data_IF_823806892665
#
_entry.id   IF_823806892665
#
_cell.length_a   1.000
_cell.length_b   1.000
_cell.length_c   1.000
_cell.angle_alpha   90.00
_cell.angle_beta   90.00
_cell.angle_gamma   90.00
#
_symmetry.space_group_name_H-M   'P 1'
#
loop_
_entity.id
_entity.type
_entity.pdbx_description
1 polymer ?
#
# COMPACT_ATOMS: atom_id res chain seq x y z
N UNK A 1 -8.50 -1.71 -1.94
CA UNK A 1 -9.12 -0.26 -2.18
C UNK A 1 -7.73 0.47 -2.47
N UNK A 2 -7.57 1.39 -3.65
CA UNK A 2 -6.57 2.06 -3.44
C UNK A 2 -7.59 3.72 -3.94
N UNK A 3 -6.92 4.75 -3.40
CA UNK A 3 -7.83 6.42 -3.77
C UNK A 3 -6.71 7.17 -4.03
N UNK A 4 -6.76 7.90 -5.17
CA UNK A 4 -6.20 8.54 -5.36
C UNK A 4 -6.63 10.23 -5.47
N UNK A 5 -5.88 10.63 -4.81
CA UNK A 5 -6.34 12.15 -4.69
C UNK A 5 -5.50 12.77 -5.80
N UNK A 6 -6.35 13.53 -6.51
CA UNK A 6 -5.54 14.17 -7.75
C UNK A 6 -7.05 15.43 -8.49
N UNK A 7 -6.71 16.77 -8.48
CA UNK A 7 -7.49 17.71 -8.77
C UNK A 7 -7.70 17.09 -10.56
N UNK A 8 -6.89 17.27 -11.18
CA UNK A 8 -6.58 17.39 -12.48
C UNK A 8 -7.49 15.97 -12.83
N UNK A 9 -8.82 16.08 -13.50
CA UNK A 9 -9.76 15.18 -14.06
C UNK A 9 -9.18 14.03 -15.01
N UNK A 10 -8.39 14.65 -15.61
CA UNK A 10 -7.66 13.79 -16.78
C UNK A 10 -6.71 12.54 -16.74
N UNK A 11 -6.35 13.20 -15.22
CA UNK A 11 -4.61 12.35 -14.72
C UNK A 11 -5.56 11.48 -13.68
N UNK A 12 -6.48 11.66 -12.66
CA UNK A 12 -7.47 11.13 -11.57
C UNK A 12 -8.11 9.52 -12.56
N UNK A 13 -9.05 9.95 -13.36
CA UNK A 13 -9.68 9.29 -14.39
C UNK A 13 -8.53 8.42 -14.85
N UNK A 14 -7.49 8.26 -15.91
CA UNK A 14 -6.18 7.37 -16.36
C UNK A 14 -5.72 6.94 -15.49
N UNK A 15 -5.63 7.35 -13.99
CA UNK A 15 -5.08 6.89 -12.90
C UNK A 15 -6.01 5.43 -12.38
N UNK A 16 -7.29 5.74 -12.01
CA UNK A 16 -8.29 4.86 -11.89
C UNK A 16 -8.37 3.87 -12.56
N UNK A 17 -7.98 4.17 -14.12
CA UNK A 17 -8.35 3.30 -15.24
C UNK A 17 -7.40 2.54 -15.55
N UNK A 18 -6.33 2.81 -15.14
CA UNK A 18 -5.05 1.95 -15.15
C UNK A 18 -4.46 0.84 -13.54
N UNK A 19 -5.22 1.34 -12.98
CA UNK A 19 -5.01 0.54 -11.58
C UNK A 19 -6.60 -0.45 -11.36
N UNK A 20 -7.68 0.03 -11.79
CA UNK A 20 -8.42 -1.05 -12.56
C UNK A 20 -7.85 -2.36 -13.42
N UNK A 21 -7.45 -1.41 -14.82
CA UNK A 21 -7.63 -2.63 -15.82
C UNK A 21 -6.30 -3.85 -15.43
N UNK A 22 -5.35 -3.45 -14.59
CA UNK A 22 -4.45 -4.50 -13.46
C UNK A 22 -4.69 -4.55 -12.24
N UNK A 23 -6.39 -5.26 -11.78
CA UNK A 23 -7.55 -5.90 -11.05
C UNK A 23 -6.91 -4.87 -9.71
N UNK A 24 -6.85 -3.82 -9.89
CA UNK A 24 -6.65 -3.79 -8.42
C UNK A 24 -7.98 -2.30 -8.41
N UNK A 25 -9.22 -2.32 -7.23
CA UNK A 25 -9.93 -1.56 -6.99
C UNK A 25 -9.54 0.10 -6.43
N UNK A 26 -9.74 0.86 -7.51
CA UNK A 26 -9.32 2.10 -7.37
C UNK A 26 -10.85 3.25 -7.46
N UNK A 27 -10.78 4.33 -6.25
CA UNK A 27 -11.11 5.32 -6.04
C UNK A 27 -10.29 7.00 -6.19
N UNK A 28 -11.48 7.58 -7.64
CA UNK A 28 -10.16 9.29 -7.98
C UNK A 28 -11.46 9.95 -6.71
N UNK A 29 -10.48 10.69 -6.16
CA UNK A 29 -11.21 12.01 -5.14
C UNK A 29 -9.90 13.12 -6.01
N UNK A 30 -11.00 14.17 -5.49
CA UNK A 30 -10.66 15.76 -5.95
C UNK A 30 -9.89 16.34 -5.33
N UNK A 31 -9.99 16.20 -3.75
CA UNK A 31 -8.84 17.16 -3.06
C UNK A 31 -8.85 16.36 -1.65
N UNK A 32 -8.49 16.76 -0.18
CA UNK A 32 -8.67 16.47 0.77
C UNK A 32 -9.18 16.42 1.62
N UNK A 33 -10.40 17.39 1.20
CA UNK A 33 -12.33 17.01 1.74
C UNK A 33 -12.29 15.50 1.87
N UNK A 34 -12.49 15.29 0.40
CA UNK A 34 -13.45 14.10 -0.31
C UNK A 34 -12.43 12.83 0.01
N UNK A 35 -11.10 12.51 0.56
CA UNK A 35 -10.31 12.03 0.92
C UNK A 35 -10.48 11.86 2.54
N UNK A 36 -11.16 12.62 3.37
CA UNK A 36 -10.99 12.17 4.37
C UNK A 36 -12.65 11.92 5.17
N UNK A 37 -13.35 12.50 4.27
CA UNK A 37 -14.94 12.14 4.18
C UNK A 37 -14.91 10.44 3.65
N UNK A 38 -14.01 9.71 3.01
CA UNK A 38 -14.11 8.37 2.58
C UNK A 38 -13.33 7.73 3.47
N UNK A 39 -12.08 7.91 4.24
CA UNK A 39 -11.23 7.73 5.18
C UNK A 39 -12.25 7.28 6.79
N UNK A 40 -12.98 7.95 6.72
CA UNK A 40 -14.45 7.83 7.73
C UNK A 40 -15.01 6.28 7.52
N UNK A 41 -15.53 6.26 6.17
CA UNK A 41 -16.11 4.92 5.38
C UNK A 41 -15.53 3.98 5.51
N UNK A 42 -14.48 3.75 5.09
CA UNK A 42 -13.51 2.82 4.38
C UNK A 42 -11.94 3.45 4.64
N UNK A 43 -10.87 2.15 5.29
CA UNK A 43 -9.56 2.61 5.34
C UNK A 43 -9.10 1.76 4.10
N UNK A 44 -8.62 2.19 3.22
CA UNK A 44 -7.75 2.01 2.01
C UNK A 44 -6.71 1.12 2.16
N UNK A 45 -5.94 0.57 1.50
CA UNK A 45 -5.00 -0.70 1.04
C UNK A 45 -3.29 0.66 0.95
N UNK A 46 -4.18 1.26 0.08
CA UNK A 46 -3.13 2.58 -0.56
C UNK A 46 -3.20 4.00 -0.64
N UNK A 47 -2.84 4.87 -0.57
CA UNK A 47 -3.43 5.89 -1.08
C UNK A 47 -2.14 7.12 -1.90
N UNK A 48 -2.68 7.29 -2.88
CA UNK A 48 -2.27 7.94 -4.00
C UNK A 48 -2.67 9.71 -4.13
N UNK A 49 -1.11 9.94 -3.50
CA UNK A 49 -1.51 11.87 -2.91
C UNK A 49 -0.87 12.45 -3.89
N UNK A 50 -1.33 13.70 -4.45
CA UNK A 50 -1.12 14.67 -5.16
C UNK A 50 -0.65 15.71 -4.01
N UNK A 51 0.72 16.26 -4.15
CA UNK A 51 1.20 17.41 -3.73
C UNK A 51 0.26 18.73 -3.47
N UNK A 52 0.39 19.02 -5.29
CA UNK A 52 -0.06 20.01 -5.88
C UNK A 52 -1.85 20.15 -5.68
N UNK A 53 -2.72 19.89 -4.49
CA UNK A 53 -4.19 19.91 -4.64
C UNK A 53 -4.17 21.26 -4.12
N UNK A 54 -5.49 21.69 -4.20
CA UNK A 54 -5.72 22.91 -4.42
C UNK A 54 -6.69 23.11 -2.35
N UNK A 55 -6.20 24.10 -1.93
CA UNK A 55 -6.49 23.97 -0.49
C UNK A 55 -5.52 23.66 0.49
N UNK A 56 -5.76 22.05 1.31
CA UNK A 56 -4.56 21.53 1.44
C UNK A 56 -3.66 21.17 0.82
N UNK A 57 -2.43 21.27 0.71
CA UNK A 57 -1.45 20.95 0.38
C UNK A 57 -0.76 18.86 0.39
N UNK A 58 -0.49 18.10 -0.44
CA UNK A 58 -0.52 17.21 -0.51
C UNK A 58 0.85 16.43 1.05
N UNK A 59 1.11 17.32 1.08
CA UNK A 59 2.39 17.03 2.56
C UNK A 59 1.25 17.39 3.03
N UNK A 60 0.41 18.71 3.77
CA UNK A 60 -0.48 19.08 4.78
C UNK A 60 -1.25 17.73 5.04
N UNK A 61 -2.04 17.35 3.72
CA UNK A 61 -2.90 16.17 3.75
C UNK A 61 -2.15 14.71 4.32
N UNK A 62 -0.91 15.08 4.52
CA UNK A 62 -0.42 13.36 4.58
C UNK A 62 0.66 13.44 6.27
N UNK A 63 0.31 14.69 6.69
CA UNK A 63 0.57 15.07 8.40
C UNK A 63 -0.59 14.92 9.56
N UNK A 64 -2.04 15.06 8.43
CA UNK A 64 -3.09 14.61 9.14
C UNK A 64 -3.29 13.39 9.44
N UNK A 65 -3.19 12.67 7.87
CA UNK A 65 -3.39 11.58 7.82
C UNK A 65 -2.31 10.73 8.84
N UNK A 66 -1.23 10.55 9.09
CA UNK A 66 -0.02 10.43 10.02
C UNK A 66 -0.15 10.46 11.95
N UNK A 67 -1.04 11.48 11.79
CA UNK A 67 -1.78 12.12 13.06
C UNK A 67 -2.86 11.56 13.42
N UNK A 68 -3.37 10.29 12.53
CA UNK A 68 -4.96 10.03 12.81
C UNK A 68 -4.56 8.38 13.28
N UNK A 69 -4.35 7.66 14.56
CA UNK A 69 -4.45 6.50 14.84
C UNK A 69 -5.15 5.55 13.83
N UNK A 70 -6.59 5.26 13.33
CA UNK A 70 -6.81 4.20 12.26
C UNK A 70 -6.23 4.43 11.36
N UNK A 71 -5.76 5.34 10.58
CA UNK A 71 -5.34 5.61 9.17
C UNK A 71 -3.35 5.79 8.99
N UNK A 72 -3.02 6.36 10.12
CA UNK A 72 -1.58 6.74 10.03
C UNK A 72 -0.81 5.52 9.03
N UNK A 73 -0.80 4.03 9.59
CA UNK A 73 -0.24 2.88 9.27
C UNK A 73 -0.77 2.72 7.50
N UNK A 74 -1.50 3.37 6.63
CA UNK A 74 -1.69 3.50 5.70
C UNK A 74 -0.70 3.60 4.63
N UNK A 75 0.00 2.99 3.72
CA UNK A 75 1.01 3.69 3.07
C UNK A 75 0.20 4.80 1.98
N UNK A 76 1.16 5.57 1.57
CA UNK A 76 1.06 6.43 0.51
C UNK A 76 2.44 6.96 0.23
N UNK A 77 1.74 6.96 -1.59
CA UNK A 77 2.63 7.41 -2.48
C UNK A 77 2.46 8.85 -2.84
N UNK A 78 3.65 9.52 -2.87
CA UNK A 78 3.57 10.95 -3.06
C UNK A 78 3.31 11.22 -4.68
N UNK A 79 2.47 11.53 -5.55
CA UNK A 79 2.74 12.32 -7.07
C UNK A 79 2.83 13.89 -6.92
N UNK A 80 4.55 13.60 -7.84
CA UNK A 80 4.74 15.09 -8.03
C UNK A 80 4.92 15.87 -8.99
N UNK A 81 5.06 17.17 -9.65
CA UNK A 81 5.36 17.26 -10.72
C UNK A 81 7.35 17.24 -10.57
N UNK A 82 7.66 17.35 -11.95
CA UNK A 82 8.99 17.33 -12.11
C UNK A 82 10.07 18.01 -11.70
N UNK A 83 10.85 17.89 -10.61
CA UNK A 83 11.75 19.45 -10.49
C UNK A 83 12.18 19.17 -8.58
N UNK A 84 11.24 18.56 -7.93
CA UNK A 84 11.16 18.97 -6.46
C UNK A 84 12.05 17.34 -5.69
N UNK A 85 13.54 17.93 -5.69
CA UNK A 85 14.49 17.16 -5.52
C UNK A 85 14.17 17.05 -3.75
N UNK A 86 14.19 18.73 -3.37
CA UNK A 86 14.03 19.30 -2.12
C UNK A 86 12.39 19.01 -1.61
N UNK A 87 11.24 18.30 -2.32
CA UNK A 87 10.43 17.74 -2.05
C UNK A 87 10.55 16.11 -1.59
N UNK A 88 10.89 15.31 -2.25
CA UNK A 88 11.44 14.09 -2.21
C UNK A 88 11.83 13.59 -0.50
N UNK A 89 13.29 14.64 0.04
CA UNK A 89 13.23 14.71 1.26
C UNK A 89 12.73 14.98 2.27
N UNK A 90 11.75 16.01 1.94
CA UNK A 90 10.80 16.82 2.88
C UNK A 90 9.58 15.43 3.20
N UNK A 91 9.19 15.05 2.08
CA UNK A 91 7.89 13.65 2.35
C UNK A 91 8.45 13.32 2.72
N UNK A 92 10.12 11.90 2.64
CA UNK A 92 10.29 10.50 3.52
C UNK A 92 10.42 11.11 5.14
N UNK A 93 11.25 12.21 5.08
CA UNK A 93 10.99 12.68 6.57
C UNK A 93 9.44 12.69 6.89
N UNK A 94 8.45 13.24 6.25
CA UNK A 94 7.09 13.50 6.57
C UNK A 94 6.35 11.55 6.99
N UNK A 95 7.18 10.55 6.11
CA UNK A 95 6.74 9.47 6.44
C UNK A 95 6.06 8.99 5.18
N UNK A 96 5.84 9.55 3.79
CA UNK A 96 5.53 8.68 2.73
C UNK A 96 6.07 7.90 2.32
N UNK A 97 5.86 6.71 1.52
CA UNK A 97 6.44 5.19 1.50
C UNK A 97 7.37 4.91 0.28
N UNK A 98 7.07 6.09 -0.71
CA UNK A 98 7.12 6.48 -2.35
C UNK A 98 6.54 7.33 -3.00
N UNK A 99 7.73 8.14 -3.75
CA UNK A 99 6.86 9.15 -5.00
C UNK A 99 7.26 8.58 -5.98
N UNK A 100 6.65 9.36 -6.74
CA UNK A 100 6.17 9.28 -8.59
C UNK A 100 6.18 10.57 -8.95
N UNK A 101 6.89 11.21 -9.74
CA UNK A 101 7.31 12.36 -10.20
C UNK A 101 6.61 12.39 -11.98
N UNK A 102 6.05 13.58 -12.00
CA UNK A 102 4.92 13.70 -12.79
C UNK A 102 5.87 14.13 -14.26
N UNK A 103 5.80 13.88 -15.41
CA UNK A 103 5.49 12.69 -16.41
C UNK A 103 6.00 11.55 -16.00
N UNK A 104 5.04 10.51 -15.57
CA UNK A 104 5.01 8.83 -15.27
C UNK A 104 4.96 8.20 -16.48
N UNK A 105 5.77 6.84 -16.35
CA UNK A 105 5.18 5.66 -17.44
C UNK A 105 4.27 4.84 -16.51
N UNK A 106 3.17 4.64 -17.49
CA UNK A 106 1.98 3.66 -16.69
C UNK A 106 2.82 2.14 -16.48
N UNK A 107 3.93 1.86 -16.52
CA UNK A 107 4.29 0.66 -16.30
C UNK A 107 5.54 1.01 -15.02
N UNK A 108 5.80 1.95 -14.80
CA UNK A 108 7.09 2.60 -13.49
C UNK A 108 5.44 2.59 -12.12
N UNK A 109 4.50 3.55 -12.96
CA UNK A 109 3.50 3.71 -11.86
C UNK A 109 3.05 2.68 -11.07
N UNK A 110 2.40 1.43 -12.12
CA UNK A 110 2.42 -0.09 -11.43
C UNK A 110 2.79 -0.66 -10.95
N UNK A 111 4.50 -0.94 -11.07
CA UNK A 111 5.10 -1.24 -10.65
C UNK A 111 5.62 -0.72 -8.63
N UNK A 112 5.40 0.48 -8.80
CA UNK A 112 5.71 1.35 -7.33
C UNK A 112 4.64 0.97 -6.77
N UNK A 113 3.25 0.93 -7.22
CA UNK A 113 2.15 0.38 -6.48
C UNK A 113 2.38 -1.06 -5.70
N UNK A 114 2.61 -1.90 -6.99
CA UNK A 114 2.76 -3.12 -6.26
C UNK A 114 4.25 -3.46 -5.28
N UNK A 115 5.22 -2.22 -5.61
CA UNK A 115 6.24 -2.59 -4.12
C UNK A 115 5.87 -2.34 -3.26
N UNK A 116 5.08 -0.73 -2.93
CA UNK A 116 4.59 -0.27 -1.50
C UNK A 116 3.61 -1.31 -0.90
N UNK A 117 2.38 -1.92 -1.82
CA UNK A 117 1.70 -3.05 -1.01
C UNK A 117 2.26 -3.60 -0.91
N UNK A 118 2.99 -4.25 -1.53
CA UNK A 118 3.87 -5.45 -1.02
C UNK A 118 4.40 -5.23 0.61
N UNK A 119 5.40 -4.02 0.60
CA UNK A 119 5.77 -3.49 1.74
C UNK A 119 4.63 -3.09 2.89
N UNK A 120 3.53 -2.66 2.33
CA UNK A 120 2.25 -2.43 3.33
C UNK A 120 1.49 -3.12 3.83
N UNK A 121 1.43 -4.71 2.82
CA UNK A 121 0.85 -5.61 3.34
C UNK A 121 1.01 -6.48 4.86
N UNK A 122 1.26 -5.77 5.70
CA UNK A 122 1.54 -5.82 7.09
C UNK A 122 0.01 -5.99 7.71
N UNK A 123 -1.13 -6.14 7.06
CA UNK A 123 -2.85 -5.35 7.31
C UNK A 123 -3.56 -7.05 7.35
N UNK A 124 -2.96 -7.70 6.08
CA UNK A 124 -3.62 -9.06 6.57
C UNK A 124 -2.37 -9.83 6.29
N UNK A 125 -1.74 -10.46 7.07
CA UNK A 125 -0.79 -11.66 7.42
C UNK A 125 -1.57 -12.19 6.69
N UNK A 126 -1.03 -12.51 5.90
CA UNK A 126 -1.29 -13.79 5.06
C UNK A 126 -0.59 -14.95 5.74
N UNK A 127 -1.81 -15.72 7.02
CA UNK A 127 -1.47 -16.27 8.07
C UNK A 127 -2.10 -17.90 7.40
N UNK A 128 -1.02 -18.86 7.23
CA UNK A 128 -1.87 -19.90 6.53
C UNK A 128 -1.67 -21.05 7.80
N UNK A 129 -3.10 -21.56 8.25
CA UNK A 129 -3.35 -21.94 9.52
C UNK A 129 -3.70 -23.31 9.09
N UNK A 130 -3.12 -24.14 9.43
CA UNK A 130 -3.14 -25.91 9.41
C UNK A 130 -3.25 -26.30 10.93
N UNK A 131 -4.25 -26.96 11.64
CA UNK A 131 -4.41 -27.43 12.67
C UNK A 131 -3.24 -26.57 14.03
N UNK A 132 -2.23 -27.05 14.69
CA UNK A 132 -1.54 -26.23 15.48
C UNK A 132 -0.72 -25.62 14.61
N UNK A 133 -0.27 -25.37 13.96
CA UNK A 133 0.45 -24.64 12.64
C UNK A 133 0.09 -23.53 12.54
N UNK A 134 0.60 -22.05 12.29
CA UNK A 134 0.43 -20.70 12.00
C UNK A 134 1.63 -20.56 11.14
N UNK A 135 1.54 -20.01 9.73
CA UNK A 135 2.56 -19.44 9.14
C UNK A 135 2.64 -18.47 8.42
N UNK A 136 2.95 -17.29 9.33
CA UNK A 136 3.18 -15.66 8.75
C UNK A 136 4.30 -15.53 7.79
N UNK A 137 3.22 -15.69 6.75
CA UNK A 137 4.53 -15.94 5.35
C UNK A 137 5.15 -14.41 4.94
N UNK A 138 4.87 -13.38 5.59
CA UNK A 138 5.60 -11.85 5.26
C UNK A 138 6.13 -11.78 6.22
N UNK A 139 6.43 -12.71 7.50
CA UNK A 139 7.39 -12.04 8.71
C UNK A 139 8.26 -13.71 8.52
N UNK A 140 7.89 -14.53 7.48
CA UNK A 140 8.66 -16.09 7.71
C UNK A 140 8.97 -16.59 9.18
N UNK A 141 7.69 -16.21 9.61
CA UNK A 141 7.74 -16.80 10.92
C UNK A 141 6.44 -18.16 10.77
N UNK A 142 6.92 -19.03 11.81
CA UNK A 142 6.23 -20.32 12.27
C UNK A 142 6.09 -20.19 13.48
N UNK A 143 4.45 -20.38 14.05
CA UNK A 143 4.27 -20.30 15.46
C UNK A 143 3.11 -22.24 15.49
N UNK A 144 3.82 -22.96 15.95
CA UNK A 144 3.07 -24.56 16.72
C UNK A 144 2.59 -24.32 18.29
N UNK A 145 1.49 -24.10 18.43
CA UNK A 145 0.52 -24.17 19.62
C UNK A 145 0.79 -22.22 19.68
N UNK A 146 0.89 -22.09 19.22
CA UNK A 146 0.89 -20.50 19.83
C UNK A 146 2.56 -20.19 20.00
N UNK A 147 3.76 -21.07 20.35
CA UNK A 147 4.53 -20.57 20.43
C UNK A 147 6.08 -20.93 18.96
N UNK A 148 6.47 -19.71 18.79
CA UNK A 148 7.63 -19.94 17.94
C UNK A 148 8.46 -20.86 17.96
N UNK A 149 8.21 -20.91 16.71
CA UNK A 149 9.50 -21.96 15.72
C UNK A 149 10.53 -21.57 14.71
N UNK A 150 11.93 -21.60 15.10
CA UNK A 150 13.07 -21.47 13.91
C UNK A 150 13.21 -22.56 13.20
N UNK A 151 13.10 -22.16 11.74
CA UNK A 151 13.53 -22.56 10.64
C UNK A 151 14.47 -21.97 10.12
N UNK A 152 14.57 -22.70 9.17
CA UNK A 152 16.01 -22.36 8.35
C UNK A 152 15.05 -21.92 6.71
N UNK A 153 15.46 -21.12 6.33
CA UNK A 153 14.45 -20.14 4.49
C UNK A 153 14.21 -21.61 4.11
N UNK A 154 14.91 -22.47 3.85
CA UNK A 154 14.16 -23.91 3.11
C UNK A 154 13.52 -24.40 3.70
N UNK A 155 13.55 -24.76 5.14
CA UNK A 155 12.28 -25.62 5.64
C UNK A 155 11.32 -24.65 5.96
N UNK A 156 11.59 -23.68 5.93
CA UNK A 156 10.00 -22.26 6.28
C UNK A 156 9.25 -22.59 4.70
N UNK A 157 9.99 -22.53 3.14
CA UNK A 157 9.50 -22.52 2.11
C UNK A 157 8.95 -24.18 1.64
N UNK A 158 9.87 -25.08 2.19
CA UNK A 158 9.03 -26.24 2.34
C UNK A 158 7.64 -26.91 3.21
N UNK A 159 8.21 -26.29 3.83
CA UNK A 159 6.33 -26.01 4.96
C UNK A 159 5.40 -25.58 4.21
N UNK A 160 5.47 -24.22 3.71
CA UNK A 160 4.44 -23.62 3.07
C UNK A 160 4.06 -23.86 2.56
N UNK A 161 5.10 -24.45 1.38
CA UNK A 161 4.17 -25.47 0.13
C UNK A 161 3.67 -26.56 0.37
N UNK A 162 4.06 -27.20 1.26
CA UNK A 162 2.86 -28.65 1.75
C UNK A 162 1.73 -27.92 2.30
N UNK A 163 1.97 -27.26 2.93
CA UNK A 163 0.52 -26.30 4.05
C UNK A 163 -0.53 -26.38 2.84
N UNK A 164 0.25 -25.23 1.51
CA UNK A 164 -0.74 -24.68 0.38
C UNK A 164 -1.35 -25.56 -0.67
N UNK A 165 -0.51 -26.39 -0.70
CA UNK A 165 -0.85 -28.03 -1.09
C UNK A 165 -1.72 -29.01 -0.60
N UNK A 166 -2.32 -28.77 0.47
CA UNK A 166 -2.61 -29.90 1.14
C UNK A 166 -3.94 -30.56 0.69
N UNK A 167 -3.84 -32.23 0.73
CA UNK A 167 -4.83 -33.12 0.11
C UNK A 167 -4.45 -32.98 -1.27
N UNK A 168 -2.82 -32.62 -1.40
CA UNK A 168 -2.59 -32.88 -3.14
C UNK A 168 -1.60 -34.42 -2.96
N UNK A 169 -1.67 -35.24 -3.69
CA UNK A 169 -0.41 -36.38 -3.53
C UNK A 169 0.58 -35.31 -4.22
N UNK A 170 1.32 -34.93 -4.05
CA UNK A 170 2.80 -34.55 -4.36
C UNK A 170 4.44 -35.62 -5.14
#
# INVERSE_FOLDING_TARGET
>A
MIYCVEDERNIRELLVYTLHSTGFEAKGLENGTQLFEELGNLIPDLILLDIMLPGDDGYTILEKIRQMPEVRDVPVIMVTAKGAEFDKVKGLDLGADDYITKPFGMMEFISRVKAVLRRGGSRTEETLVHGPIQIRIQRHEVLVHGQKVELTLKEFELLKYLVENRGIVL
#
